data_IF_264936627753
#
_entry.id   IF_264936627753
#
_cell.length_a   1.000
_cell.length_b   1.000
_cell.length_c   1.000
_cell.angle_alpha   90.00
_cell.angle_beta   90.00
_cell.angle_gamma   90.00
#
_symmetry.space_group_name_H-M   'P 1'
#
loop_
_entity.id
_entity.type
_entity.pdbx_description
1 polymer ?
#
# COMPACT_ATOMS: atom_id res chain seq x y z
N UNK A 1 -16.49 -12.10 10.81
CA UNK A 1 -16.24 -11.57 12.12
C UNK A 1 -16.07 -10.07 11.91
N UNK A 2 -15.92 -9.18 12.60
CA UNK A 2 -15.45 -7.89 13.04
C UNK A 2 -14.12 -7.50 12.31
N UNK A 3 -13.19 -8.28 12.24
CA UNK A 3 -11.79 -8.83 12.15
C UNK A 3 -11.82 -9.11 10.19
N UNK A 4 -12.24 -9.77 10.16
CA UNK A 4 -12.72 -10.24 8.72
C UNK A 4 -13.16 -8.67 7.91
N UNK A 5 -14.11 -8.08 8.54
CA UNK A 5 -14.82 -6.86 7.74
C UNK A 5 -13.67 -5.92 7.36
N UNK A 6 -13.21 -5.82 8.72
CA UNK A 6 -12.06 -4.53 8.63
C UNK A 6 -10.51 -5.24 6.92
N UNK A 7 -10.35 -6.48 7.67
CA UNK A 7 -9.60 -6.73 5.97
C UNK A 7 -10.08 -6.91 5.10
N UNK A 8 -11.15 -7.13 4.74
CA UNK A 8 -11.77 -6.67 3.31
C UNK A 8 -12.06 -5.52 3.05
N UNK A 9 -12.52 -4.48 4.09
CA UNK A 9 -12.11 -2.90 3.91
C UNK A 9 -11.09 -2.77 3.35
N UNK A 10 -10.14 -2.99 4.18
CA UNK A 10 -8.55 -2.36 3.56
C UNK A 10 -7.99 -3.12 2.20
N UNK A 11 -8.65 -3.93 2.22
CA UNK A 11 -8.23 -4.53 0.96
C UNK A 11 -8.87 -4.09 -0.42
N UNK A 12 -10.18 -3.49 -0.28
CA UNK A 12 -10.74 -2.39 -1.53
C UNK A 12 -10.15 -1.27 -1.35
N UNK A 13 -10.12 -0.74 0.08
CA UNK A 13 -9.13 0.66 0.19
C UNK A 13 -7.81 0.68 -0.67
N UNK A 14 -6.59 -0.27 -0.29
CA UNK A 14 -5.70 -0.75 -1.60
C UNK A 14 -6.14 -0.31 -2.76
N UNK A 15 -7.00 -1.25 -3.09
CA UNK A 15 -7.54 -1.65 -4.72
C UNK A 15 -8.16 0.64 -4.85
N UNK A 16 -8.87 0.96 -4.24
CA UNK A 16 -9.38 2.48 -4.93
C UNK A 16 -7.55 3.70 -4.66
N UNK A 17 -6.86 3.05 -3.65
CA UNK A 17 -5.55 3.90 -4.05
C UNK A 17 -4.87 3.64 -5.12
N UNK A 18 -4.76 2.59 -5.22
CA UNK A 18 -4.07 1.77 -6.85
C UNK A 18 -4.46 2.44 -7.90
N UNK A 19 -5.83 2.93 -8.38
CA UNK A 19 -6.69 3.39 -8.92
C UNK A 19 -6.02 5.14 -9.10
N UNK A 20 -6.21 4.96 -7.75
CA UNK A 20 -5.43 7.02 -7.65
C UNK A 20 -4.04 6.76 -8.39
N UNK A 21 -3.45 6.10 -7.70
CA UNK A 21 -1.72 5.97 -8.17
C UNK A 21 -1.83 5.69 -9.90
N UNK A 22 -2.44 4.83 -10.55
CA UNK A 22 -2.65 4.88 -11.58
C UNK A 22 -2.86 6.41 -12.15
N UNK A 23 -4.12 7.00 -11.72
CA UNK A 23 -4.59 8.09 -12.00
C UNK A 23 -3.39 9.31 -12.37
N UNK A 24 -2.51 9.45 -11.25
CA UNK A 24 -1.64 10.72 -11.11
C UNK A 24 -0.28 10.45 -12.19
N UNK A 25 -0.45 8.87 -12.99
CA UNK A 25 0.35 8.23 -13.57
C UNK A 25 0.81 9.52 -14.55
N UNK A 26 -0.92 9.70 -15.03
CA UNK A 26 -1.25 10.30 -16.65
C UNK A 26 -1.23 11.81 -16.44
N UNK A 27 -0.42 12.37 -16.59
CA UNK A 27 -0.22 13.86 -16.45
C UNK A 27 -1.59 14.97 -16.72
N UNK A 28 -1.97 14.32 -17.55
CA UNK A 28 -3.16 15.13 -18.47
C UNK A 28 -4.54 15.34 -17.45
N UNK A 29 -4.64 14.18 -16.90
CA UNK A 29 -5.46 14.19 -15.51
C UNK A 29 -5.08 14.55 -14.01
N UNK A 30 -4.31 14.83 -13.92
CA UNK A 30 -3.46 15.36 -12.42
C UNK A 30 -3.84 16.78 -11.98
N UNK A 31 -4.46 17.26 -11.33
CA UNK A 31 -4.98 18.04 -10.80
C UNK A 31 -4.78 18.18 -8.95
N UNK A 32 -5.12 19.48 -8.46
CA UNK A 32 -5.51 19.51 -6.86
C UNK A 32 -6.19 18.40 -6.20
N UNK A 33 -7.59 18.32 -7.02
CA UNK A 33 -8.44 17.50 -6.33
C UNK A 33 -8.58 16.10 -6.30
N UNK A 34 -7.95 15.33 -7.10
CA UNK A 34 -7.22 14.16 -7.31
C UNK A 34 -6.33 14.64 -6.16
N UNK A 35 -5.25 15.06 -5.77
CA UNK A 35 -4.15 15.25 -4.86
C UNK A 35 -4.65 14.99 -3.30
N UNK A 36 -5.71 15.97 -3.30
CA UNK A 36 -6.37 16.05 -2.43
C UNK A 36 -7.00 14.31 -2.04
N UNK A 37 -8.09 13.82 -2.49
CA UNK A 37 -8.41 12.73 -2.58
C UNK A 37 -7.27 11.44 -2.62
N UNK A 38 -6.29 11.61 -3.57
CA UNK A 38 -5.37 10.19 -3.10
C UNK A 38 -4.93 10.38 -1.57
N UNK A 39 -4.64 12.06 -1.22
CA UNK A 39 -3.92 12.09 0.52
C UNK A 39 -5.07 11.92 1.37
N UNK A 40 -6.59 11.67 1.25
CA UNK A 40 -7.67 11.21 1.71
C UNK A 40 -7.81 9.91 2.11
N UNK A 41 -7.54 9.37 0.92
CA UNK A 41 -7.45 7.87 0.63
C UNK A 41 -6.33 6.78 1.48
N UNK A 42 -5.22 7.52 1.34
CA UNK A 42 -4.18 7.14 2.15
C UNK A 42 -3.95 6.98 3.46
N UNK A 43 -4.78 8.53 4.33
CA UNK A 43 -4.47 8.48 5.52
C UNK A 43 -5.88 7.48 5.97
N UNK A 44 -6.47 7.19 5.20
CA UNK A 44 -8.08 6.42 5.74
C UNK A 44 -7.36 5.20 5.50
N UNK A 45 -6.67 4.63 4.45
CA UNK A 45 -6.27 3.28 4.63
C UNK A 45 -4.90 3.01 5.55
N UNK A 46 -4.19 4.13 6.14
CA UNK A 46 -3.42 3.76 7.48
C UNK A 46 -4.17 3.49 8.61
N UNK A 47 -4.87 4.29 8.45
CA UNK A 47 -6.22 3.50 10.25
C UNK A 47 -6.68 2.77 9.85
N UNK A 48 -7.27 2.38 8.71
CA UNK A 48 -7.83 1.24 8.74
C UNK A 48 -7.25 -0.25 8.73
N UNK A 49 -5.78 -0.36 7.93
CA UNK A 49 -5.14 -0.91 8.59
C UNK A 49 -4.32 -1.48 9.70
N UNK A 50 -4.04 -0.44 10.82
CA UNK A 50 -4.03 -0.32 12.36
C UNK A 50 -4.82 -1.01 12.99
N UNK A 51 -6.47 -0.77 12.71
CA UNK A 51 -7.82 -1.05 13.36
C UNK A 51 -7.77 -2.19 12.79
N UNK A 52 -7.37 -2.80 11.37
CA UNK A 52 -7.25 -4.45 11.36
C UNK A 52 -6.74 -5.16 11.73
N UNK A 53 -5.39 -4.74 12.20
CA UNK A 53 -4.18 -5.38 12.64
C UNK A 53 -4.57 -5.72 14.55
N UNK A 54 -5.17 -4.03 15.00
CA UNK A 54 -5.61 -4.48 16.34
C UNK A 54 -6.76 -5.46 16.80
N UNK A 55 -7.50 -5.63 15.83
CA UNK A 55 -8.84 -6.34 16.03
C UNK A 55 -8.13 -8.02 15.77
N UNK A 56 -7.65 -8.06 14.62
CA UNK A 56 -6.68 -8.99 14.83
C UNK A 56 -6.08 -9.61 15.67
N UNK A 57 -5.08 -8.95 16.37
CA UNK A 57 -4.43 -9.33 17.10
C UNK A 57 -5.21 -10.01 18.43
N UNK A 58 -6.11 -9.05 18.67
CA UNK A 58 -7.25 -9.51 19.68
C UNK A 58 -8.21 -10.51 19.92
N UNK A 59 -8.37 -11.05 18.93
CA UNK A 59 -9.17 -12.18 18.72
C UNK A 59 -7.61 -13.92 18.18
N UNK A 60 -6.58 -13.48 18.44
CA UNK A 60 -5.57 -14.20 18.29
C UNK A 60 -4.92 -14.48 19.40
N UNK A 61 -5.43 -14.50 20.91
CA UNK A 61 -5.15 -14.91 21.88
C UNK A 61 -5.20 -16.61 22.10
N UNK A 62 -4.69 -16.92 23.74
CA UNK A 62 -4.59 -18.22 23.79
C UNK A 62 -5.59 -18.72 24.92
N UNK A 63 -6.50 -18.80 23.45
CA UNK A 63 -7.85 -19.46 24.15
C UNK A 63 -7.76 -20.63 23.46
N UNK A 64 -7.05 -22.11 24.35
CA UNK A 64 -7.42 -23.15 24.53
C UNK A 64 -6.92 -24.13 23.25
N UNK A 65 -5.52 -24.03 22.38
CA UNK A 65 -4.60 -24.94 22.33
C UNK A 65 -5.48 -25.21 20.69
N UNK A 66 -5.97 -24.92 19.70
CA UNK A 66 -6.55 -24.62 18.44
C UNK A 66 -6.50 -22.97 17.93
N UNK A 67 -5.45 -22.37 16.97
CA UNK A 67 -5.58 -21.36 16.32
C UNK A 67 -6.72 -22.01 15.00
N UNK A 68 -7.79 -21.70 14.89
CA UNK A 68 -8.70 -21.25 14.02
C UNK A 68 -8.42 -21.00 12.36
N UNK A 69 -8.01 -21.75 11.79
CA UNK A 69 -7.73 -21.90 10.17
C UNK A 69 -7.72 -20.12 9.59
N UNK A 70 -9.29 -19.94 9.81
CA UNK A 70 -9.64 -18.56 9.61
C UNK A 70 -9.05 -17.30 10.09
N UNK A 71 -8.45 -17.28 11.28
CA UNK A 71 -7.63 -16.46 11.74
C UNK A 71 -6.28 -16.27 11.21
N UNK A 72 -5.68 -17.33 11.01
CA UNK A 72 -4.49 -17.79 9.90
C UNK A 72 -4.81 -16.82 8.26
N UNK A 73 -6.14 -17.12 7.85
CA UNK A 73 -6.22 -16.83 6.65
C UNK A 73 -5.98 -15.20 6.52
N UNK A 74 -6.62 -14.88 7.61
CA UNK A 74 -7.00 -13.14 7.76
C UNK A 74 -5.68 -12.54 7.83
N UNK A 75 -4.49 -13.23 8.67
CA UNK A 75 -3.00 -12.54 8.84
C UNK A 75 -2.73 -12.46 7.54
N UNK A 76 -3.09 -13.62 6.43
CA UNK A 76 -2.25 -13.52 5.46
C UNK A 76 -2.29 -12.73 4.53
N UNK A 77 -4.40 -13.08 4.64
CA UNK A 77 -4.41 -11.56 3.62
C UNK A 77 -4.40 -9.88 4.22
N UNK A 78 -4.11 -9.88 5.66
CA UNK A 78 -3.60 -8.60 5.99
C UNK A 78 -2.30 -8.27 5.43
N UNK A 79 -1.75 -9.33 5.81
CA UNK A 79 -0.31 -9.21 5.32
C UNK A 79 0.02 -8.89 4.52
N UNK A 80 -0.57 -9.61 2.85
CA UNK A 80 -0.56 -9.73 1.57
C UNK A 80 -1.19 -7.89 1.34
N UNK A 81 -2.33 -7.51 2.06
CA UNK A 81 -2.93 -6.29 1.73
C UNK A 81 -1.94 -5.23 2.33
N UNK A 82 -1.25 -5.15 3.12
CA UNK A 82 0.10 -4.24 3.85
C UNK A 82 1.47 -4.23 2.58
N UNK A 83 1.38 -5.26 2.10
CA UNK A 83 2.93 -5.22 1.68
C UNK A 83 2.28 -4.74 0.48
N UNK A 84 1.18 -4.89 -0.46
CA UNK A 84 0.78 -4.09 -1.38
C UNK A 84 0.48 -2.66 -1.57
N UNK A 85 0.15 -2.20 -0.42
CA UNK A 85 -0.74 -1.07 -0.26
C UNK A 85 0.75 -0.02 0.09
N UNK A 86 1.98 -0.57 0.42
CA UNK A 86 3.10 -0.12 0.61
C UNK A 86 4.27 -0.23 -0.51
N UNK A 87 3.68 -1.07 -1.39
CA UNK A 87 4.07 -0.59 -2.69
C UNK A 87 3.45 0.10 -3.71
N UNK A 88 2.48 0.07 -3.41
CA UNK A 88 1.36 1.17 -3.78
C UNK A 88 1.86 2.73 -3.81
N UNK A 89 1.99 2.95 -2.30
CA UNK A 89 2.54 4.01 -1.97
C UNK A 89 3.57 4.75 -2.29
N UNK A 90 4.93 3.45 -2.54
CA UNK A 90 5.89 3.20 -2.95
C UNK A 90 6.14 4.21 -4.38
N UNK A 91 5.76 3.96 -5.50
CA UNK A 91 4.97 3.97 -6.56
C UNK A 91 4.42 5.57 -6.57
N UNK A 92 4.02 5.72 -5.48
CA UNK A 92 3.30 7.32 -5.90
C UNK A 92 4.29 8.31 -5.43
N UNK A 93 5.21 8.02 -4.62
CA UNK A 93 6.55 9.00 -4.09
C UNK A 93 6.78 8.82 -5.45
N UNK A 94 7.52 8.17 -6.58
CA UNK A 94 8.16 7.74 -7.53
C UNK A 94 7.21 8.75 -8.37
N UNK A 95 5.91 8.60 -8.80
CA UNK A 95 5.28 9.13 -9.70
C UNK A 95 5.39 11.05 -9.84
N UNK A 96 5.07 10.93 -8.43
CA UNK A 96 5.47 12.44 -7.83
C UNK A 96 6.18 13.46 -8.12
N UNK A 97 7.47 12.35 -7.43
CA UNK A 97 9.07 13.28 -7.57
C UNK A 97 9.19 13.48 -9.26
N UNK A 98 8.47 12.44 -10.09
CA UNK A 98 9.03 12.83 -11.54
C UNK A 98 8.27 13.73 -12.24
N UNK A 99 6.93 14.05 -11.62
CA UNK A 99 6.32 14.96 -12.18
C UNK A 99 6.81 16.49 -11.69
N UNK A 100 7.24 16.39 -10.82
CA UNK A 100 7.90 18.03 -9.88
C UNK A 100 8.81 18.11 -10.34
N UNK A 101 9.70 17.11 -11.55
CA UNK A 101 11.23 17.00 -12.10
C UNK A 101 10.97 17.78 -13.46
N UNK A 102 9.91 17.46 -14.01
CA UNK A 102 9.26 17.46 -15.34
C UNK A 102 8.84 18.85 -15.35
N UNK A 103 8.31 19.77 -14.47
CA UNK A 103 7.94 20.72 -14.11
C UNK A 103 9.14 21.77 -14.13
N UNK A 104 9.74 21.86 -12.80
CA UNK A 104 11.22 22.16 -13.36
C UNK A 104 12.22 22.20 -14.37
N UNK A 105 11.52 21.36 -15.76
CA UNK A 105 12.59 21.34 -16.73
C UNK A 105 11.88 22.09 -17.77
N UNK A 106 10.59 22.36 -17.75
CA UNK A 106 10.08 23.02 -18.64
C UNK A 106 10.21 24.85 -18.80
N UNK A 107 10.66 24.95 -17.74
CA UNK A 107 11.16 26.63 -16.94
C UNK A 107 12.22 26.90 -17.01
N UNK A 108 13.05 25.92 -16.88
CA UNK A 108 14.53 25.86 -17.49
C UNK A 108 15.44 26.08 -18.94
N UNK A 109 14.18 25.65 -19.57
CA UNK A 109 14.58 25.44 -20.93
C UNK A 109 13.90 26.92 -21.65
N UNK A 110 14.15 28.13 -21.08
CA UNK A 110 13.68 29.33 -21.81
C UNK A 110 14.78 30.42 -21.71
N UNK A 111 15.87 30.27 -21.22
CA UNK A 111 16.92 31.03 -20.75
C UNK A 111 18.12 31.05 -21.83
N UNK A 112 18.16 30.48 -22.66
CA UNK A 112 19.79 30.23 -23.41
C UNK A 112 19.21 29.86 -24.84
N UNK A 113 19.10 30.87 -26.17
CA UNK A 113 19.51 31.39 -27.01
C UNK A 113 19.15 32.17 -27.50
N UNK A 114 19.71 33.61 -27.84
CA UNK A 114 19.59 34.47 -28.76
C UNK A 114 19.96 35.69 -28.62
N UNK A 115 21.60 35.57 -28.69
CA UNK A 115 22.14 36.65 -29.02
C UNK A 115 22.28 37.05 -30.73
N UNK A 116 21.81 38.37 -30.18
CA UNK A 116 22.39 39.31 -32.01
C UNK A 116 21.12 39.38 -33.03
N UNK A 117 20.78 40.37 -33.04
CA UNK A 117 20.73 42.17 -33.67
C UNK A 117 20.15 42.63 -33.52
N UNK A 118 20.09 44.51 -34.23
CA UNK A 118 19.93 45.39 -33.27
C UNK A 118 18.47 45.91 -33.77
N UNK A 119 17.40 46.98 -33.02
CA UNK A 119 16.71 47.70 -33.36
C UNK A 119 15.76 48.28 -32.10
N UNK A 120 15.15 49.01 -32.17
CA UNK A 120 15.64 50.24 -31.15
C UNK A 120 13.44 50.29 -30.45
N UNK A 121 13.79 50.65 -29.02
CA UNK A 121 12.96 51.14 -28.55
C UNK A 121 11.66 51.12 -27.90
N UNK A 122 11.17 50.67 -26.62
CA UNK A 122 10.09 50.83 -26.10
C UNK A 122 8.71 50.14 -25.73
N UNK A 123 7.98 50.15 -25.11
CA UNK A 123 8.32 50.38 -23.64
C UNK A 123 7.25 49.18 -22.66
N UNK A 124 7.86 49.14 -21.72
CA UNK A 124 8.13 47.96 -21.00
C UNK A 124 6.60 47.48 -20.28
N UNK A 125 6.10 46.31 -20.29
CA UNK A 125 4.91 45.43 -19.98
C UNK A 125 5.16 44.31 -19.46
N UNK A 126 5.55 44.68 -17.76
CA UNK A 126 6.18 43.66 -16.85
C UNK A 126 4.78 43.62 -15.62
N UNK A 127 3.49 42.80 -15.92
CA UNK A 127 2.35 42.64 -15.00
C UNK A 127 2.01 41.11 -15.06
N UNK A 128 2.25 40.39 -15.91
CA UNK A 128 1.37 39.49 -15.74
C UNK A 128 2.05 37.85 -15.33
N UNK A 129 2.96 38.31 -15.08
CA UNK A 129 4.22 37.16 -14.62
C UNK A 129 4.30 36.34 -13.36
N UNK A 130 4.02 37.53 -12.18
CA UNK A 130 3.96 36.89 -10.69
C UNK A 130 2.92 36.27 -10.35
N UNK A 131 1.68 36.37 -10.48
CA UNK A 131 0.80 35.65 -10.32
C UNK A 131 1.03 33.83 -10.38
N UNK A 132 1.62 33.71 -11.77
CA UNK A 132 1.75 32.44 -12.10
C UNK A 132 2.87 31.22 -11.48
N UNK A 133 4.27 32.32 -11.22
CA UNK A 133 5.39 32.07 -10.49
C UNK A 133 4.74 31.71 -8.75
N UNK A 134 4.13 32.13 -8.26
CA UNK A 134 3.35 32.39 -6.88
C UNK A 134 2.75 30.96 -6.86
N UNK A 135 2.02 30.62 -7.87
CA UNK A 135 0.65 29.10 -7.85
C UNK A 135 1.55 28.10 -8.29
N UNK A 136 2.41 28.25 -8.68
CA UNK A 136 3.65 27.11 -9.40
C UNK A 136 4.55 26.26 -8.35
N UNK A 137 5.13 27.65 -7.39
CA UNK A 137 5.92 27.62 -5.87
C UNK A 137 4.89 26.96 -4.82
N UNK A 138 4.08 27.44 -4.80
CA UNK A 138 2.59 26.86 -3.81
C UNK A 138 2.51 25.72 -4.08
N UNK A 139 2.00 25.26 -5.68
CA UNK A 139 1.59 23.51 -6.29
C UNK A 139 3.05 23.06 -5.51
N UNK A 140 3.80 23.16 -6.03
CA UNK A 140 5.44 22.32 -5.90
C UNK A 140 5.87 22.19 -4.47
N UNK A 141 5.62 23.07 -3.18
CA UNK A 141 6.00 23.09 -2.08
C UNK A 141 4.66 21.76 -1.18
N UNK A 142 3.47 22.09 -1.79
CA UNK A 142 2.01 20.87 -1.38
C UNK A 142 2.96 19.65 -1.91
N UNK A 143 2.97 19.58 -2.98
CA UNK A 143 3.16 18.29 -3.89
C UNK A 143 4.91 17.60 -2.55
N UNK A 144 5.48 18.00 -2.43
CA UNK A 144 6.69 18.00 -1.68
C UNK A 144 6.43 17.55 0.00
N UNK A 145 5.68 18.57 0.40
CA UNK A 145 5.11 17.46 1.92
C UNK A 145 4.16 16.51 1.18
N UNK A 146 3.19 16.24 0.31
CA UNK A 146 2.47 15.09 0.18
C UNK A 146 3.78 13.92 -0.04
N UNK A 147 4.62 14.16 -0.74
CA UNK A 147 5.96 13.01 -0.68
C UNK A 147 6.52 13.06 0.64
N UNK A 148 6.64 13.50 1.46
CA UNK A 148 7.44 13.25 2.62
C UNK A 148 6.33 12.49 3.57
N UNK A 149 4.92 13.65 3.74
CA UNK A 149 3.99 12.17 4.37
C UNK A 149 4.12 10.77 4.13
N UNK A 150 3.71 10.46 3.02
CA UNK A 150 3.63 9.71 2.38
C UNK A 150 4.87 8.48 2.54
N UNK A 151 6.23 8.72 2.49
CA UNK A 151 7.60 8.12 2.93
C UNK A 151 7.51 7.82 4.28
N UNK A 152 7.21 8.94 5.37
CA UNK A 152 6.31 8.70 6.65
C UNK A 152 5.69 7.48 6.76
N UNK A 153 4.18 7.67 5.88
CA UNK A 153 3.07 5.89 6.23
C UNK A 153 3.68 4.79 5.55
N UNK A 154 4.81 4.66 5.00
CA UNK A 154 5.48 3.89 4.29
C UNK A 154 6.30 3.34 5.37
N UNK A 155 7.37 4.00 6.05
CA UNK A 155 7.94 3.66 7.86
C UNK A 155 6.83 3.13 8.41
N UNK A 156 5.61 3.55 9.00
CA UNK A 156 4.57 3.31 9.10
C UNK A 156 3.88 1.78 9.22
N UNK A 157 3.65 1.58 7.88
CA UNK A 157 3.27 0.48 7.58
C UNK A 157 4.15 -0.51 7.50
N UNK A 158 5.48 -0.91 7.20
CA UNK A 158 6.52 -1.31 7.33
C UNK A 158 6.55 -1.77 9.18
N UNK A 159 6.92 -1.13 9.22
CA UNK A 159 6.52 -1.41 10.81
C UNK A 159 5.68 -2.48 11.36
N UNK A 160 3.80 -2.08 11.11
CA UNK A 160 2.66 -2.58 10.91
C UNK A 160 3.17 -4.08 10.57
N UNK A 161 3.80 -4.32 9.67
CA UNK A 161 3.90 -5.19 8.97
C UNK A 161 5.03 -6.27 9.71
N UNK A 162 6.27 -5.71 10.28
CA UNK A 162 6.82 -6.32 11.30
C UNK A 162 5.94 -6.80 12.78
N UNK A 163 4.91 -5.73 13.04
CA UNK A 163 3.88 -6.26 14.08
C UNK A 163 3.27 -7.09 13.98
N UNK A 164 2.62 -7.45 12.53
CA UNK A 164 1.85 -8.43 12.06
C UNK A 164 2.68 -9.64 12.24
N UNK A 165 3.78 -9.75 11.52
CA UNK A 165 4.61 -11.01 11.86
C UNK A 165 5.24 -11.61 13.50
N UNK A 166 5.42 -10.76 14.51
CA UNK A 166 5.24 -11.20 15.39
C UNK A 166 3.97 -11.80 16.36
N UNK A 167 2.83 -10.54 15.75
CA UNK A 167 1.65 -11.09 16.12
C UNK A 167 1.25 -12.68 15.69
N UNK A 168 1.42 -13.09 14.70
CA UNK A 168 0.99 -13.98 13.98
C UNK A 168 0.75 -15.53 14.74
N UNK A 169 -0.22 -16.55 14.36
CA UNK A 169 -0.17 -17.55 14.82
C UNK A 169 1.19 -18.37 14.66
N UNK A 170 1.32 -19.42 15.40
CA UNK A 170 2.51 -20.19 15.71
C UNK A 170 2.40 -21.10 14.43
N UNK A 171 1.23 -21.62 13.59
CA UNK A 171 1.59 -22.12 12.13
C UNK A 171 2.28 -21.57 11.11
N UNK A 172 1.58 -20.20 10.78
CA UNK A 172 2.36 -19.44 10.33
C UNK A 172 3.98 -19.06 10.52
N UNK A 173 4.29 -18.64 11.51
CA UNK A 173 5.63 -18.60 12.15
C UNK A 173 6.56 -19.43 11.88
N UNK A 174 6.28 -20.82 11.77
CA UNK A 174 7.10 -21.39 11.50
C UNK A 174 7.32 -21.93 9.93
N UNK A 175 6.20 -21.72 9.30
CA UNK A 175 6.84 -21.55 7.36
C UNK A 175 7.94 -20.76 7.04
N UNK A 176 8.90 -20.71 7.61
CA UNK A 176 9.76 -20.40 7.02
C UNK A 176 10.15 -20.28 5.32
N UNK A 177 10.27 -19.27 4.32
CA UNK A 177 10.29 -19.05 2.80
C UNK A 177 10.34 -19.87 1.98
N UNK A 178 11.40 -21.57 2.69
CA UNK A 178 11.39 -22.34 1.56
C UNK A 178 10.10 -23.72 1.82
N UNK A 179 9.24 -23.22 2.31
CA UNK A 179 7.54 -23.57 2.37
C UNK A 179 6.55 -23.77 1.18
N UNK A 180 6.68 -22.12 1.25
CA UNK A 180 5.71 -21.14 0.14
C UNK A 180 5.72 -21.72 -1.15
N UNK A 181 6.91 -22.23 -1.75
CA UNK A 181 7.46 -22.98 -3.20
C UNK A 181 6.67 -24.40 -2.84
N UNK A 182 5.99 -25.15 -2.29
CA UNK A 182 5.82 -26.71 -1.99
C UNK A 182 4.22 -26.37 -1.86
N UNK A 183 3.46 -26.15 -2.90
CA UNK A 183 2.32 -26.58 -3.71
C UNK A 183 2.01 -27.86 -3.48
N UNK A 184 2.23 -28.61 -2.26
CA UNK A 184 1.64 -29.62 -2.24
C UNK A 184 0.38 -29.76 -1.67
N UNK A 185 -0.60 -29.44 -2.17
CA UNK A 185 -2.23 -29.47 -1.87
C UNK A 185 -2.48 -30.43 -0.51
N UNK A 186 -2.70 -29.56 0.58
CA UNK A 186 -3.38 -30.14 1.71
C UNK A 186 -4.64 -31.28 1.39
N UNK A 187 -4.31 -32.75 1.74
CA UNK A 187 -5.75 -33.13 1.33
C UNK A 187 -6.73 -33.23 1.99
N UNK A 188 -7.72 -32.97 1.60
CA UNK A 188 -9.37 -32.66 1.73
C UNK A 188 -9.66 -33.43 2.16
N UNK A 189 -9.13 -34.68 2.48
CA UNK A 189 -9.50 -36.22 3.52
C UNK A 189 -10.65 -35.81 4.38
N UNK A 190 -11.58 -35.63 4.60
CA UNK A 190 -13.10 -35.90 5.54
C UNK A 190 -12.89 -36.88 6.34
N UNK A 191 -11.99 -36.83 7.36
CA UNK A 191 -12.01 -37.82 8.33
C UNK A 191 -13.42 -38.72 8.43
N UNK A 192 -13.90 -39.94 7.99
CA UNK A 192 -14.82 -40.60 7.78
C UNK A 192 -14.15 -41.52 9.17
N UNK A 193 -14.86 -40.76 10.38
CA UNK A 193 -15.35 -41.67 11.87
C UNK A 193 -15.31 -43.50 11.55
N UNK A 194 -14.34 -43.74 11.80
CA UNK A 194 -14.19 -45.42 11.26
C UNK A 194 -15.20 -45.93 12.46
N UNK A 195 -16.09 -46.37 12.84
CA UNK A 195 -16.50 -47.04 13.56
C UNK A 195 -15.46 -48.64 14.18
N UNK A 196 -14.91 -48.57 15.11
CA UNK A 196 -14.69 -50.04 16.09
C UNK A 196 -15.62 -51.56 15.36
N UNK A 197 -15.09 -51.78 14.56
CA UNK A 197 -15.16 -53.29 14.60
C UNK A 197 -13.94 -54.32 14.79
N UNK A 198 -13.69 -54.64 15.48
CA UNK A 198 -12.21 -55.74 15.86
C UNK A 198 -12.74 -56.71 15.58
N UNK A 199 -11.89 -57.96 14.62
CA UNK A 199 -11.45 -59.60 14.46
C UNK A 199 -10.59 -59.76 14.66
N UNK A 200 -9.62 -60.51 15.98
CA UNK A 200 -8.60 -61.47 15.66
C UNK A 200 -8.20 -62.11 15.02
N UNK A 201 -7.34 -62.17 13.89
CA UNK A 201 -6.38 -63.38 13.45
C UNK A 201 -5.55 -63.55 13.91
N UNK A 202 -4.88 -64.46 14.72
CA UNK A 202 -3.74 -65.19 15.41
C UNK A 202 -3.75 -66.21 14.30
N UNK A 203 -2.06 -66.22 13.64
CA UNK A 203 -1.89 -67.57 12.88
C UNK A 203 -0.91 -67.90 13.42
N UNK A 204 -0.30 -68.43 14.39
CA UNK A 204 1.12 -69.73 14.30
C UNK A 204 0.60 -71.20 13.95
N UNK A 205 1.41 -71.32 12.67
CA UNK A 205 1.60 -72.55 12.70
C UNK A 205 2.90 -72.93 11.98
#
# INVERSE_FOLDING_TARGET
>A
MEAEQLVQDFNTQVALYRELVISIGDASVDCPSLRAQMQKTRIKGCEMAQNAHQKLSAISGPEDGEIHPEICRLYIQLQCCLEMYTTEMLKSVCLLGSLQLHRKGKDSSAVLDSKMEESSQAPILEEASSSTLQDLQQYSWHVSTDIENTERDIREMKNLVSKLRETMPLPLKTQDDSSLLNLTPYPLVRRRKRRFFGLCCLVSS
#
